data_IF_187794353425
#
_entry.id   IF_187794353425
#
_cell.length_a   1.000
_cell.length_b   1.000
_cell.length_c   1.000
_cell.angle_alpha   90.00
_cell.angle_beta   90.00
_cell.angle_gamma   90.00
#
_symmetry.space_group_name_H-M   'P 1'
#
loop_
_entity.id
_entity.type
_entity.pdbx_description
1 polymer ?
#
# COMPACT_ATOMS: atom_id res chain seq x y z
N UNK A 1 21.86 -5.94 27.72
CA UNK A 1 22.54 -5.27 26.35
C UNK A 1 21.70 -4.88 25.66
N UNK A 2 21.11 -3.91 25.01
CA UNK A 2 20.94 -3.51 23.96
C UNK A 2 22.23 -3.41 22.86
N UNK A 3 20.67 -3.19 21.44
CA UNK A 3 21.86 -2.95 20.01
C UNK A 3 22.27 -1.90 19.87
N UNK A 4 21.30 -0.42 20.62
CA UNK A 4 22.24 0.68 20.93
C UNK A 4 23.43 0.68 22.11
N UNK A 5 22.98 0.06 23.17
CA UNK A 5 24.45 0.35 24.05
C UNK A 5 25.74 -0.68 22.83
N UNK A 6 25.50 -1.47 21.87
CA UNK A 6 26.43 -1.74 21.29
C UNK A 6 26.81 -1.03 20.31
N UNK A 7 25.73 -0.27 19.66
CA UNK A 7 26.53 0.71 18.58
C UNK A 7 27.33 2.08 19.61
N UNK A 8 26.75 2.30 20.49
CA UNK A 8 27.66 3.49 21.30
C UNK A 8 28.90 2.99 21.49
N UNK A 9 28.47 2.00 22.14
CA UNK A 9 29.93 1.26 23.06
C UNK A 9 31.07 1.25 21.73
N UNK A 10 30.63 0.83 20.45
CA UNK A 10 31.69 0.55 19.52
C UNK A 10 31.90 1.66 18.67
N UNK A 11 30.72 3.13 18.70
CA UNK A 11 31.08 4.24 18.64
C UNK A 11 32.55 5.21 19.46
N UNK A 12 32.46 4.63 21.02
CA UNK A 12 33.61 5.34 21.76
C UNK A 12 34.57 4.39 21.50
N UNK A 13 34.87 3.42 20.98
CA UNK A 13 35.97 2.27 20.97
C UNK A 13 36.67 2.80 19.33
N UNK A 14 35.94 3.19 18.51
CA UNK A 14 36.44 4.01 17.15
C UNK A 14 36.94 5.18 17.79
N UNK A 15 36.46 6.24 18.25
CA UNK A 15 37.11 7.57 19.40
C UNK A 15 38.23 6.94 19.74
N UNK A 16 37.84 6.06 20.59
CA UNK A 16 39.44 5.89 22.27
C UNK A 16 40.81 5.49 20.43
N UNK A 17 40.27 4.32 19.51
CA UNK A 17 41.57 4.34 18.83
C UNK A 17 42.05 5.30 18.00
N UNK A 18 40.98 6.08 17.55
CA UNK A 18 41.38 7.49 16.93
C UNK A 18 42.27 8.30 17.32
N UNK A 19 41.94 8.67 18.95
CA UNK A 19 43.01 9.12 19.39
C UNK A 19 44.54 8.42 19.65
N UNK A 20 43.98 7.26 19.91
CA UNK A 20 45.59 6.33 20.33
C UNK A 20 46.18 6.58 18.98
N UNK A 21 45.39 6.84 17.73
CA UNK A 21 46.16 6.93 16.17
C UNK A 21 47.26 8.04 16.28
N UNK A 22 45.92 9.00 16.61
CA UNK A 22 47.21 10.34 17.12
C UNK A 22 48.09 10.65 17.75
N UNK A 23 48.06 10.12 18.79
CA UNK A 23 49.16 10.00 19.71
C UNK A 23 50.52 9.03 19.14
N UNK A 24 49.68 8.02 18.73
CA UNK A 24 51.44 7.33 18.06
C UNK A 24 51.85 7.73 16.79
N UNK A 25 50.94 8.44 16.19
CA UNK A 25 51.05 9.17 14.91
C UNK A 25 52.58 10.52 15.40
N UNK A 26 51.99 11.41 16.43
CA UNK A 26 52.81 12.05 16.96
C UNK A 26 53.80 11.95 17.93
N UNK A 27 53.84 10.85 18.52
CA UNK A 27 55.26 10.28 19.09
C UNK A 27 56.12 9.73 17.67
N UNK A 28 55.68 8.88 16.75
CA UNK A 28 56.27 8.98 15.74
C UNK A 28 57.34 10.07 14.67
N UNK A 29 56.78 11.02 14.61
CA UNK A 29 56.71 12.34 14.13
C UNK A 29 57.91 12.66 15.46
N UNK A 30 57.56 13.23 16.31
CA UNK A 30 58.72 14.19 17.20
C UNK A 30 59.86 12.73 17.20
N UNK A 31 59.73 11.25 17.00
CA UNK A 31 61.03 10.51 17.17
C UNK A 31 61.99 10.50 15.96
N UNK A 32 60.94 10.95 14.60
CA UNK A 32 61.68 11.24 13.42
C UNK A 32 62.32 12.64 13.41
N UNK A 33 61.61 13.79 13.52
CA UNK A 33 62.28 15.12 13.31
C UNK A 33 63.41 15.60 14.98
N UNK A 34 63.55 14.83 15.79
CA UNK A 34 64.40 15.13 17.01
C UNK A 34 66.09 14.69 16.13
N UNK A 35 66.60 15.92 16.18
CA UNK A 35 67.79 15.97 15.75
C UNK A 35 68.85 15.13 16.75
N UNK A 36 69.27 13.95 16.54
CA UNK A 36 70.00 13.14 17.68
C UNK A 36 70.98 12.60 16.84
N UNK A 37 72.32 12.94 17.54
CA UNK A 37 73.89 12.56 17.62
C UNK A 37 73.76 11.01 18.46
N UNK A 38 73.18 9.86 17.59
CA UNK A 38 73.17 8.59 18.49
C UNK A 38 74.15 7.63 18.26
N UNK A 39 75.09 7.23 18.93
CA UNK A 39 75.95 5.67 18.66
C UNK A 39 75.01 4.44 18.02
N UNK A 40 75.71 3.89 17.17
CA UNK A 40 75.02 2.76 16.15
C UNK A 40 74.31 2.33 17.01
N UNK A 41 74.12 1.63 18.67
CA UNK A 41 73.52 0.82 19.34
C UNK A 41 72.14 1.50 19.62
N UNK A 42 72.05 2.84 19.91
CA UNK A 42 71.51 3.94 19.97
C UNK A 42 69.90 4.11 18.20
N UNK A 43 70.99 4.29 17.44
CA UNK A 43 70.02 4.03 16.09
C UNK A 43 69.14 2.68 16.08
N UNK A 44 69.78 1.81 16.43
CA UNK A 44 68.90 0.30 16.32
C UNK A 44 67.97 0.65 16.91
N UNK A 45 67.99 0.74 18.29
CA UNK A 45 67.16 0.61 19.05
C UNK A 45 65.48 1.62 18.77
N UNK A 46 65.86 2.74 18.22
CA UNK A 46 65.27 3.55 17.74
C UNK A 46 64.90 3.33 16.50
N UNK A 47 65.04 2.58 15.54
CA UNK A 47 64.16 2.22 14.10
C UNK A 47 63.71 1.06 14.76
N UNK A 48 64.19 -0.22 15.53
CA UNK A 48 62.85 -1.05 16.46
C UNK A 48 61.74 -0.48 16.91
N UNK A 49 61.99 0.54 17.74
CA UNK A 49 60.72 1.56 18.29
C UNK A 49 59.92 2.08 16.91
N UNK A 50 60.60 2.76 16.11
CA UNK A 50 59.64 2.81 15.11
C UNK A 50 58.89 1.94 14.38
N UNK A 51 59.60 0.81 14.11
CA UNK A 51 58.85 -0.67 13.52
C UNK A 51 57.78 -0.81 14.37
N UNK A 52 58.11 -0.72 15.74
CA UNK A 52 56.69 -1.09 16.69
C UNK A 52 55.24 -0.15 16.63
N UNK A 53 55.90 1.29 16.27
CA UNK A 53 54.99 2.18 16.37
C UNK A 53 53.87 2.09 15.09
N UNK A 54 55.04 1.97 13.97
CA UNK A 54 54.56 2.43 12.74
C UNK A 54 53.59 0.88 12.76
N UNK A 55 53.70 -0.49 12.99
CA UNK A 55 53.25 -1.71 13.23
C UNK A 55 51.81 -1.84 14.31
N UNK A 56 51.83 -0.95 15.19
CA UNK A 56 50.75 -0.51 16.09
C UNK A 56 49.61 0.04 15.58
N UNK A 57 50.35 1.01 14.42
CA UNK A 57 49.11 2.01 14.13
C UNK A 57 48.35 1.38 12.75
N UNK A 58 49.30 0.44 12.40
CA UNK A 58 48.02 -0.44 11.46
C UNK A 58 47.24 -1.60 12.11
N UNK A 59 47.84 -1.62 13.35
CA UNK A 59 46.54 -2.54 13.88
C UNK A 59 45.69 -1.97 14.31
N UNK A 60 45.69 -0.78 15.00
CA UNK A 60 44.80 0.78 15.32
C UNK A 60 43.83 0.14 13.89
N UNK A 61 44.69 1.18 13.14
CA UNK A 61 43.89 1.35 11.71
C UNK A 61 42.80 0.19 11.35
N UNK A 62 43.08 -1.28 11.48
CA UNK A 62 42.39 -2.17 10.96
C UNK A 62 41.53 -2.61 11.87
N UNK A 63 41.44 -2.22 13.13
CA UNK A 63 40.39 -1.76 14.26
C UNK A 63 39.30 -0.94 14.26
N UNK A 64 39.92 0.08 13.66
CA UNK A 64 38.74 1.21 13.56
C UNK A 64 37.69 0.54 12.16
N UNK A 65 38.67 -0.05 11.00
CA UNK A 65 38.11 -0.38 10.42
C UNK A 65 36.60 -1.35 10.38
N UNK A 66 37.55 -2.12 11.25
CA UNK A 66 36.25 -3.04 11.52
C UNK A 66 35.26 -3.24 12.50
N UNK A 67 35.75 -2.04 13.28
CA UNK A 67 33.79 -1.37 14.39
C UNK A 67 33.14 -0.47 13.23
N UNK A 68 33.69 0.27 12.07
CA UNK A 68 33.18 0.99 11.40
C UNK A 68 31.89 -0.10 10.61
N UNK A 69 32.85 -1.14 10.05
CA UNK A 69 31.82 -2.14 9.32
C UNK A 69 30.49 -2.78 10.54
N UNK A 70 31.09 -2.86 11.46
CA UNK A 70 30.21 -3.47 12.69
C UNK A 70 29.24 -2.14 13.06
N UNK A 71 29.30 -1.05 13.02
CA UNK A 71 28.41 -0.04 13.10
C UNK A 71 27.54 0.13 11.49
N UNK A 72 27.97 -0.03 10.82
CA UNK A 72 27.48 -0.08 9.06
C UNK A 72 26.25 -1.10 9.23
N UNK A 73 26.62 -2.70 9.34
CA UNK A 73 25.96 -3.45 9.66
C UNK A 73 24.80 -3.37 10.83
N UNK A 74 25.41 -2.49 12.05
CA UNK A 74 23.74 -2.62 12.67
C UNK A 74 23.04 -1.62 12.32
N UNK A 75 23.31 -0.34 11.77
CA UNK A 75 22.02 0.52 10.82
C UNK A 75 21.50 -0.49 9.84
N UNK A 76 21.96 -1.43 9.23
CA UNK A 76 21.54 -2.11 8.09
C UNK A 76 20.30 -2.99 8.72
N UNK A 77 20.62 -3.90 9.52
CA UNK A 77 19.67 -4.42 10.43
C UNK A 77 18.76 -3.65 11.33
N UNK A 78 18.84 -2.38 11.38
CA UNK A 78 17.83 -1.82 11.92
C UNK A 78 16.90 -1.28 10.71
N UNK A 79 17.45 -1.18 9.33
CA UNK A 79 16.37 -0.35 8.53
C UNK A 79 15.61 -1.80 7.88
N UNK A 80 16.48 -2.96 7.63
CA UNK A 80 15.75 -4.49 7.64
C UNK A 80 14.43 -4.65 8.67
N UNK A 81 14.50 -4.22 9.86
CA UNK A 81 14.11 -5.06 10.46
C UNK A 81 12.62 -3.28 10.74
N UNK A 82 12.91 -2.32 10.49
CA UNK A 82 11.94 -1.27 9.74
C UNK A 82 10.68 -1.72 9.00
N UNK A 83 11.65 -1.84 7.98
CA UNK A 83 11.38 -2.12 6.57
C UNK A 83 9.78 -3.97 6.67
N UNK A 84 10.81 -4.39 7.22
CA UNK A 84 9.84 -5.63 7.75
C UNK A 84 8.13 -5.37 8.56
N UNK A 85 8.71 -4.17 9.54
CA UNK A 85 7.41 -4.26 10.43
C UNK A 85 6.52 -3.33 9.47
N UNK A 86 7.04 -2.38 7.94
CA UNK A 86 6.21 -1.81 7.57
C UNK A 86 5.34 -2.48 6.39
N UNK A 87 5.95 -3.88 6.04
CA UNK A 87 5.49 -4.37 5.19
C UNK A 87 4.07 -5.86 6.20
N UNK A 88 4.84 -5.71 7.41
CA UNK A 88 3.98 -6.90 8.15
C UNK A 88 2.43 -6.10 8.16
N UNK A 89 2.29 -4.75 8.50
CA UNK A 89 1.19 -3.68 8.69
C UNK A 89 0.35 -3.51 7.25
N UNK A 90 1.15 -3.76 6.39
CA UNK A 90 0.23 -3.64 4.38
C UNK A 90 -0.22 -4.50 4.46
N UNK A 91 0.64 -5.86 4.67
CA UNK A 91 -0.36 -7.23 4.97
C UNK A 91 -1.40 -7.03 5.43
N UNK A 92 -1.92 -6.78 6.25
CA UNK A 92 -2.83 -6.56 7.44
C UNK A 92 -3.98 -5.56 6.63
N UNK A 93 -3.22 -4.27 6.63
CA UNK A 93 -4.27 -3.57 5.99
C UNK A 93 -4.77 -4.30 4.37
N UNK A 94 -3.82 -5.10 3.70
CA UNK A 94 -4.56 -5.27 2.64
C UNK A 94 -5.64 -6.46 2.76
N UNK A 95 -5.08 -7.35 3.71
CA UNK A 95 -6.26 -8.28 4.18
C UNK A 95 -7.34 -8.05 4.82
N UNK A 96 -7.63 -6.87 5.52
CA UNK A 96 -8.77 -5.92 6.11
C UNK A 96 -9.64 -5.51 4.40
N UNK A 97 -8.70 -4.90 3.81
CA UNK A 97 -9.21 -4.07 2.13
C UNK A 97 -9.59 -5.44 1.82
N UNK A 98 -9.60 -6.70 1.74
CA UNK A 98 -9.87 -7.50 0.39
C UNK A 98 -11.22 -7.97 1.37
N UNK A 99 -10.94 -8.49 2.75
CA UNK A 99 -12.25 -8.69 3.37
C UNK A 99 -13.30 -8.01 3.21
N UNK A 100 -13.02 -6.44 3.38
CA UNK A 100 -13.77 -5.16 3.19
C UNK A 100 -15.06 -5.41 1.73
N UNK A 101 -13.72 -5.48 0.93
CA UNK A 101 -14.14 -5.81 -0.69
C UNK A 101 -15.55 -6.83 -0.74
N UNK A 102 -14.84 -8.24 0.00
CA UNK A 102 -15.75 -9.25 0.03
C UNK A 102 -17.27 -8.95 0.42
N UNK A 103 -17.43 -8.57 1.22
CA UNK A 103 -18.66 -7.86 2.40
C UNK A 103 -19.23 -7.20 1.51
N UNK A 104 -18.55 -5.61 1.03
CA UNK A 104 -19.52 -4.87 -0.12
C UNK A 104 -19.85 -5.79 -1.78
N UNK A 105 -18.96 -6.59 -2.10
CA UNK A 105 -19.48 -7.37 -3.12
C UNK A 105 -20.81 -8.21 -3.08
N UNK A 106 -20.81 -8.76 -1.38
CA UNK A 106 -22.08 -9.75 -1.12
C UNK A 106 -23.15 -8.79 -1.02
N UNK A 107 -23.13 -7.44 -0.27
CA UNK A 107 -23.94 -6.27 -0.01
C UNK A 107 -24.77 -6.22 -1.59
N UNK A 108 -23.58 -5.87 -2.81
CA UNK A 108 -24.25 -5.38 -3.89
C UNK A 108 -25.15 -6.28 -4.09
N UNK A 109 -24.68 -8.17 -4.52
CA UNK A 109 -25.13 -8.86 -5.00
C UNK A 109 -26.58 -9.40 -4.33
N UNK A 110 -26.93 -9.32 -3.03
CA UNK A 110 -27.95 -9.15 -2.07
C UNK A 110 -28.97 -8.32 -2.75
N UNK A 111 -28.55 -6.95 -3.36
CA UNK A 111 -29.61 -6.15 -3.25
C UNK A 111 -29.62 -5.71 -5.06
N UNK A 112 -28.79 -6.50 -5.89
CA UNK A 112 -28.70 -7.42 -7.14
C UNK A 112 -30.31 -8.31 -7.32
N UNK A 113 -29.97 -8.70 -7.22
CA UNK A 113 -31.28 -10.01 -6.48
C UNK A 113 -32.68 -9.92 -6.18
N UNK A 114 -32.74 -8.66 -4.62
CA UNK A 114 -34.15 -8.44 -4.60
C UNK A 114 -34.62 -7.58 -5.61
N UNK A 115 -33.47 -6.49 -6.19
CA UNK A 115 -34.03 -5.56 -7.29
C UNK A 115 -35.00 -6.54 -8.72
N UNK A 116 -34.10 -7.51 -8.59
CA UNK A 116 -34.25 -8.81 -9.87
C UNK A 116 -35.65 -9.41 -9.74
N UNK A 117 -35.84 -10.23 -8.11
CA UNK A 117 -37.38 -10.64 -8.18
C UNK A 117 -38.49 -9.77 -7.96
N UNK A 118 -38.03 -8.17 -7.78
CA UNK A 118 -39.30 -7.19 -7.50
C UNK A 118 -39.22 -6.91 -8.99
N UNK A 119 -38.12 -6.92 -9.92
CA UNK A 119 -38.52 -6.89 -11.34
C UNK A 119 -39.41 -7.77 -12.01
N UNK A 120 -38.75 -8.86 -12.10
CA UNK A 120 -40.09 -10.54 -11.89
C UNK A 120 -41.31 -10.16 -11.37
N UNK A 121 -41.93 -10.18 -10.38
CA UNK A 121 -43.21 -9.73 -9.57
C UNK A 121 -43.73 -8.57 -10.45
N UNK A 122 -43.29 -7.46 -10.70
CA UNK A 122 -43.79 -6.30 -11.35
C UNK A 122 -44.47 -7.07 -12.83
N UNK A 123 -43.37 -7.91 -13.83
CA UNK A 123 -43.38 -8.35 -15.09
C UNK A 123 -44.69 -9.10 -14.92
N UNK A 124 -45.05 -9.92 -13.99
CA UNK A 124 -46.26 -11.07 -14.08
C UNK A 124 -47.20 -9.92 -13.70
N UNK A 125 -47.06 -9.02 -12.45
CA UNK A 125 -48.67 -8.10 -12.42
C UNK A 125 -48.83 -7.33 -13.74
N UNK A 126 -47.70 -6.81 -14.78
CA UNK A 126 -48.41 -5.76 -15.75
C UNK A 126 -48.95 -7.44 -16.61
N UNK A 127 -48.43 -8.17 -16.75
CA UNK A 127 -49.22 -9.43 -17.58
C UNK A 127 -50.58 -9.61 -17.43
N UNK A 128 -51.05 -9.92 -15.99
CA UNK A 128 -52.44 -10.37 -15.29
C UNK A 128 -52.90 -8.74 -15.77
N UNK A 129 -52.46 -7.62 -15.21
CA UNK A 129 -53.26 -6.39 -15.71
C UNK A 129 -53.71 -6.26 -17.03
N UNK A 130 -53.01 -6.59 -18.15
CA UNK A 130 -53.11 -7.04 -19.64
C UNK A 130 -54.42 -7.92 -19.70
N UNK A 131 -54.33 -9.37 -19.21
CA UNK A 131 -55.13 -10.17 -18.89
C UNK A 131 -56.57 -9.89 -19.03
N UNK A 132 -56.74 -8.76 -17.77
CA UNK A 132 -57.97 -8.11 -17.13
C UNK A 132 -58.60 -7.30 -17.93
N UNK A 133 -57.39 -6.15 -18.84
CA UNK A 133 -57.54 -5.44 -19.47
C UNK A 133 -58.42 -5.82 -20.72
N UNK A 134 -58.39 -7.15 -21.47
CA UNK A 134 -58.69 -8.03 -22.52
C UNK A 134 -60.03 -8.23 -21.98
N UNK A 135 -59.97 -9.15 -20.97
CA UNK A 135 -61.34 -9.99 -20.23
C UNK A 135 -62.46 -8.95 -20.28
N UNK A 136 -62.10 -7.68 -19.97
CA UNK A 136 -63.16 -6.50 -19.47
C UNK A 136 -63.65 -6.06 -20.83
N UNK A 137 -62.56 -6.10 -21.94
CA UNK A 137 -62.93 -5.31 -23.54
C UNK A 137 -63.88 -6.49 -23.90
N UNK A 138 -63.39 -7.86 -24.03
CA UNK A 138 -64.51 -8.59 -24.92
C UNK A 138 -65.40 -8.72 -23.83
N UNK A 139 -66.23 -8.54 -22.66
CA UNK A 139 -67.21 -8.04 -22.25
C UNK A 139 -68.34 -7.63 -22.30
N UNK A 140 -67.18 -6.13 -22.63
CA UNK A 140 -67.71 -4.61 -23.49
C UNK A 140 -68.44 -4.76 -24.58
N UNK A 141 -67.65 -5.60 -25.72
CA UNK A 141 -67.63 -6.41 -27.33
C UNK A 141 -68.82 -7.19 -27.11
N UNK A 142 -68.98 -7.83 -26.29
CA UNK A 142 -69.95 -8.73 -26.30
C UNK A 142 -71.48 -8.22 -26.03
N UNK A 143 -71.76 -7.47 -24.93
CA UNK A 143 -72.65 -6.26 -24.56
C UNK A 143 -72.94 -5.20 -25.85
N UNK A 144 -72.37 -4.78 -26.49
CA UNK A 144 -72.18 -4.26 -27.88
C UNK A 144 -73.16 -4.66 -28.95
N UNK A 145 -72.12 -5.92 -29.02
CA UNK A 145 -72.93 -6.86 -29.95
C UNK A 145 -74.33 -7.05 -29.70
N UNK A 146 -74.24 -7.62 -28.42
CA UNK A 146 -76.12 -8.16 -28.00
C UNK A 146 -76.53 -6.49 -28.16
N UNK A 147 -76.41 -5.67 -27.93
CA UNK A 147 -77.04 -4.37 -27.74
C UNK A 147 -77.81 -3.91 -29.49
N UNK A 148 -76.31 -3.95 -30.61
CA UNK A 148 -76.64 -4.01 -32.19
C UNK A 148 -77.50 -4.77 -32.48
N UNK A 149 -78.21 -5.54 -32.64
CA UNK A 149 -79.41 -6.28 -32.79
C UNK A 149 -80.82 -5.50 -32.29
N UNK A 150 -80.65 -4.59 -31.52
CA UNK A 150 -81.89 -3.56 -31.24
C UNK A 150 -81.06 -1.58 -30.96
N UNK A 151 -80.65 -1.66 -32.02
CA UNK A 151 -81.21 -0.07 -32.56
C UNK A 151 -79.86 0.77 -33.34
N UNK A 152 -80.90 1.23 -34.55
CA UNK A 152 -80.09 2.17 -35.10
C UNK A 152 -79.35 3.31 -35.06
N UNK A 153 -78.96 4.03 -35.64
CA UNK A 153 -78.73 5.48 -36.09
C UNK A 153 -77.95 6.37 -35.03
N UNK A 154 -76.90 6.66 -35.32
CA UNK A 154 -76.32 7.78 -35.58
C UNK A 154 -75.46 8.33 -35.09
N UNK A 155 -74.05 9.00 -35.50
CA UNK A 155 -73.24 10.21 -35.63
C UNK A 155 -71.81 9.96 -34.96
N UNK A 156 -70.96 10.23 -35.57
CA UNK A 156 -69.94 11.24 -35.54
C UNK A 156 -68.95 11.29 -34.55
N UNK A 157 -67.53 11.42 -35.19
CA UNK A 157 -66.62 11.93 -34.88
C UNK A 157 -66.08 12.74 -33.60
N UNK A 158 -64.32 13.05 -33.86
CA UNK A 158 -63.67 13.99 -32.92
C UNK A 158 -61.78 13.08 -32.24
N UNK A 159 -61.05 13.19 -32.49
CA UNK A 159 -59.81 13.45 -32.19
C UNK A 159 -59.62 13.45 -29.95
N UNK A 160 -58.45 13.29 -30.13
CA UNK A 160 -56.96 14.25 -29.60
C UNK A 160 -55.78 13.44 -29.41
N UNK A 161 -54.77 14.21 -29.84
CA UNK A 161 -53.45 13.64 -29.46
C UNK A 161 -53.20 13.72 -28.08
N UNK A 162 -52.19 12.84 -27.26
CA UNK A 162 -51.10 13.03 -26.77
C UNK A 162 -50.28 12.38 -26.54
N UNK A 163 -48.63 13.03 -26.64
CA UNK A 163 -47.18 13.26 -26.75
C UNK A 163 -47.33 12.50 -25.45
N UNK A 164 -45.94 11.68 -25.39
CA UNK A 164 -45.59 11.37 -24.21
C UNK A 164 -44.00 10.88 -24.34
N UNK A 165 -43.28 11.68 -24.74
CA UNK A 165 -41.97 11.70 -24.70
C UNK A 165 -41.51 10.90 -23.36
N UNK A 166 -40.66 9.89 -23.45
CA UNK A 166 -39.95 10.48 -21.93
C UNK A 166 -38.92 9.19 -21.75
N UNK A 167 -37.82 9.60 -21.67
CA UNK A 167 -36.76 9.46 -20.52
C UNK A 167 -35.94 8.06 -20.74
N UNK A 168 -35.70 7.46 -21.79
CA UNK A 168 -34.52 6.26 -22.12
C UNK A 168 -32.94 6.76 -22.04
N UNK A 169 -32.91 7.99 -22.51
CA UNK A 169 -31.28 7.78 -23.06
C UNK A 169 -30.65 8.87 -22.44
N UNK A 170 -30.80 8.77 -21.09
CA UNK A 170 -29.94 9.38 -20.80
C UNK A 170 -28.99 8.39 -19.57
N UNK A 171 -29.04 7.44 -19.63
CA UNK A 171 -28.23 6.54 -18.99
C UNK A 171 -26.61 6.19 -19.34
N UNK A 172 -26.29 6.35 -20.28
CA UNK A 172 -24.77 5.85 -20.61
C UNK A 172 -24.37 6.87 -21.97
N UNK A 173 -23.53 7.67 -21.53
CA UNK A 173 -22.67 8.29 -22.62
C UNK A 173 -21.65 7.15 -22.83
N UNK A 174 -21.66 7.24 -24.33
CA UNK A 174 -20.28 6.89 -24.91
C UNK A 174 -18.88 7.31 -24.58
#
# INVERSE_FOLDING_TARGET
MSQDDILQSTKSVIQGLDALKNEHGKMLETIVTSPQKLSPMETNKLEEKVGLLRKSMDMIELGIGEAQVMMQLGNHLQNLEAEKHKLRTQVKRLCQENAWLRDELASTQKKLHECEQTNASHSVEIEHLKFLKEVKQYDVDNENSNSQSTSGLNSNNSNQQNNGQDLVNDLFPS
#
